data_IF_177820218520
#
_entry.id   IF_177820218520
#
_cell.length_a   1.000
_cell.length_b   1.000
_cell.length_c   1.000
_cell.angle_alpha   90.00
_cell.angle_beta   90.00
_cell.angle_gamma   90.00
#
_symmetry.space_group_name_H-M   'P 1'
#
loop_
_entity.id
_entity.type
_entity.pdbx_description
1 polymer ?
#
# COMPACT_ATOMS: atom_id res chain seq x y z
N UNK A 1 -6.50 86.84 2.86
CA UNK A 1 -7.19 85.58 2.78
C UNK A 1 -5.99 84.41 2.18
N UNK A 2 -5.63 83.65 2.75
CA UNK A 2 -4.73 82.77 2.51
C UNK A 2 -5.16 81.37 2.97
N UNK A 3 -6.03 80.59 2.11
CA UNK A 3 -6.19 79.37 2.03
C UNK A 3 -4.87 77.99 1.96
N UNK A 4 -4.70 77.74 3.01
CA UNK A 4 -4.01 76.51 3.21
C UNK A 4 -4.77 75.31 2.63
N UNK A 5 -4.09 74.29 1.67
CA UNK A 5 -4.48 72.95 1.53
C UNK A 5 -3.48 72.31 2.04
N UNK A 6 -4.19 71.15 3.28
CA UNK A 6 -3.55 70.04 3.12
C UNK A 6 -3.88 69.30 2.58
N UNK A 7 -2.73 68.53 2.02
CA UNK A 7 -2.59 67.06 1.19
C UNK A 7 -2.71 66.33 2.32
N UNK A 8 -3.68 65.16 2.58
CA UNK A 8 -3.46 64.26 3.37
C UNK A 8 -2.97 62.97 2.48
N UNK A 9 -1.57 63.00 2.14
CA UNK A 9 -0.75 61.64 1.40
C UNK A 9 -1.68 60.32 2.73
N UNK A 10 -2.47 59.84 1.82
CA UNK A 10 -2.71 58.40 2.60
C UNK A 10 -1.79 57.57 1.70
N UNK A 11 -0.65 56.77 2.24
CA UNK A 11 0.36 55.60 2.32
C UNK A 11 -0.86 54.14 2.56
N UNK A 12 -1.15 54.07 1.20
CA UNK A 12 -1.72 52.30 1.00
C UNK A 12 -0.41 51.71 1.08
N UNK A 13 -0.38 51.07 2.69
CA UNK A 13 0.58 49.85 2.72
C UNK A 13 -0.04 48.60 2.58
N UNK A 14 0.47 48.52 0.78
CA UNK A 14 0.18 47.19 0.56
C UNK A 14 0.79 45.85 1.59
N UNK A 15 -0.03 45.11 2.42
CA UNK A 15 0.14 43.84 2.95
C UNK A 15 0.36 43.19 1.97
N UNK A 16 1.54 42.42 0.89
CA UNK A 16 2.14 41.56 0.38
C UNK A 16 2.19 40.59 1.46
N UNK A 17 0.86 39.53 1.82
CA UNK A 17 0.59 38.52 2.05
C UNK A 17 0.95 37.50 1.16
N UNK A 18 2.76 37.28 1.11
CA UNK A 18 2.85 35.94 0.03
C UNK A 18 1.78 35.13 0.88
N UNK A 19 1.35 34.04 -0.26
CA UNK A 19 0.42 32.76 0.12
C UNK A 19 1.54 31.76 1.03
N UNK A 20 1.38 31.31 2.27
CA UNK A 20 2.51 30.69 2.69
C UNK A 20 2.14 29.23 1.97
N UNK A 21 2.44 28.88 0.83
CA UNK A 21 2.47 27.83 0.45
C UNK A 21 2.85 26.79 1.41
N UNK A 22 1.86 26.79 2.40
CA UNK A 22 1.41 25.27 2.96
C UNK A 22 1.19 23.94 2.33
N UNK A 23 1.96 23.30 2.15
CA UNK A 23 1.85 22.13 1.77
C UNK A 23 0.63 21.22 1.99
N UNK A 24 -0.59 21.35 1.14
CA UNK A 24 -2.25 21.63 1.47
C UNK A 24 -2.13 20.03 1.72
N UNK A 25 -1.35 18.93 1.80
CA UNK A 25 -1.31 17.46 2.18
C UNK A 25 -0.63 17.36 3.70
N UNK A 26 -1.77 16.70 4.51
CA UNK A 26 -0.89 15.97 5.51
C UNK A 26 0.10 14.94 5.15
N UNK A 27 1.53 15.48 5.83
CA UNK A 27 2.34 14.16 5.86
C UNK A 27 1.77 12.87 6.84
N UNK A 28 2.53 12.13 6.85
CA UNK A 28 2.79 11.09 7.85
C UNK A 28 4.05 11.15 8.96
N UNK A 29 3.44 11.52 9.93
CA UNK A 29 3.86 11.37 11.29
C UNK A 29 4.52 10.48 11.81
N UNK A 30 5.83 9.88 12.14
CA UNK A 30 6.37 9.23 13.09
C UNK A 30 7.54 9.25 14.16
N UNK A 31 7.23 9.24 15.15
CA UNK A 31 8.52 9.51 15.76
C UNK A 31 8.78 10.86 16.07
N UNK A 32 8.58 11.93 16.15
CA UNK A 32 9.00 13.65 15.20
C UNK A 32 9.17 13.77 14.43
N UNK A 33 9.45 12.72 13.10
CA UNK A 33 9.73 13.38 11.95
C UNK A 33 7.93 12.80 11.26
N UNK A 34 8.19 14.16 9.78
CA UNK A 34 7.25 13.68 8.74
C UNK A 34 8.12 12.97 7.76
N UNK A 35 6.87 11.86 7.05
CA UNK A 35 7.50 11.51 6.05
C UNK A 35 6.19 11.98 5.04
N UNK A 36 7.21 12.16 3.44
CA UNK A 36 6.14 12.84 2.48
C UNK A 36 5.21 11.54 1.72
N UNK A 37 5.77 10.26 1.98
CA UNK A 37 5.10 8.90 1.95
C UNK A 37 5.88 7.68 2.37
N UNK A 38 4.77 7.13 2.90
CA UNK A 38 4.94 5.62 3.68
C UNK A 38 5.64 4.37 2.73
N UNK A 39 5.44 4.96 1.26
CA UNK A 39 5.69 3.97 0.35
C UNK A 39 6.52 3.19 0.50
N UNK A 40 6.94 1.80 -0.05
CA UNK A 40 7.99 0.81 0.28
C UNK A 40 9.00 0.87 2.20
N UNK A 41 7.41 0.87 2.47
CA UNK A 41 7.62 0.98 4.58
C UNK A 41 7.09 0.01 4.56
N UNK A 42 6.79 -0.53 6.19
CA UNK A 42 6.06 -1.42 6.44
C UNK A 42 5.41 -0.46 7.81
N UNK A 43 3.95 -1.31 7.68
CA UNK A 43 3.03 -0.08 8.76
C UNK A 43 3.34 -1.76 9.77
N UNK A 44 3.15 -1.70 11.27
CA UNK A 44 3.19 -2.41 12.01
C UNK A 44 2.21 -1.90 12.84
N UNK A 45 1.33 -3.03 12.80
CA UNK A 45 0.22 -2.48 13.86
C UNK A 45 0.49 -2.31 15.97
N UNK A 46 0.23 -1.11 16.68
CA UNK A 46 0.26 -0.69 17.95
C UNK A 46 -0.98 -1.51 18.52
N UNK A 47 -0.72 -1.95 19.93
CA UNK A 47 -1.11 -2.43 20.81
C UNK A 47 -2.79 -1.43 20.56
N UNK A 48 -2.42 -0.29 20.71
CA UNK A 48 -3.82 0.52 20.53
C UNK A 48 -4.46 0.85 19.08
N UNK A 49 -4.36 -0.67 18.42
CA UNK A 49 -4.89 -0.53 17.27
C UNK A 49 -6.41 -1.11 18.07
N UNK A 50 -7.02 -0.91 17.59
CA UNK A 50 -8.86 -1.05 18.31
C UNK A 50 -9.52 -2.07 17.34
N UNK A 51 -9.03 -1.98 15.87
CA UNK A 51 -10.17 -2.54 14.62
C UNK A 51 -9.62 -4.34 14.68
N UNK A 52 -10.03 -5.13 14.91
CA UNK A 52 -9.46 -6.50 15.34
C UNK A 52 -8.92 -6.88 14.08
N UNK A 53 -9.27 -6.79 12.87
CA UNK A 53 -9.01 -7.08 11.43
C UNK A 53 -6.75 -6.97 11.78
N UNK A 54 -7.15 -6.04 12.08
CA UNK A 54 -5.27 -4.93 12.09
C UNK A 54 -5.00 -5.31 13.22
N UNK A 55 -5.47 -5.87 14.27
CA UNK A 55 -4.30 -6.25 15.04
C UNK A 55 -3.48 -7.10 15.08
N UNK A 56 -2.33 -6.69 15.56
CA UNK A 56 -1.27 -7.60 14.99
C UNK A 56 -0.52 -8.32 13.95
N UNK A 57 -0.97 -6.69 13.08
CA UNK A 57 -0.37 -7.00 11.52
C UNK A 57 0.93 -6.41 11.65
N UNK A 58 1.00 -6.78 10.51
CA UNK A 58 2.39 -5.87 8.83
C UNK A 58 1.91 -6.25 7.71
N UNK A 59 1.77 -4.45 7.05
CA UNK A 59 1.54 -4.25 6.32
C UNK A 59 2.57 -3.57 5.67
N UNK A 60 3.00 -4.27 3.97
CA UNK A 60 3.64 -3.67 3.28
C UNK A 60 3.07 -2.61 2.04
N UNK A 61 3.58 -1.57 2.40
CA UNK A 61 2.93 -0.12 1.70
C UNK A 61 3.28 0.15 0.56
N UNK A 62 2.71 -0.41 -0.49
CA UNK A 62 2.52 -0.36 -2.38
C UNK A 62 2.37 0.94 -2.90
N UNK A 63 1.34 2.39 -2.54
CA UNK A 63 1.22 3.19 -2.88
C UNK A 63 0.76 3.94 -1.60
N UNK A 64 1.38 5.84 -1.41
CA UNK A 64 1.13 6.14 -0.66
C UNK A 64 0.76 7.69 -1.39
N UNK A 65 0.48 8.47 -1.60
CA UNK A 65 0.29 10.09 -2.41
C UNK A 65 -0.96 10.40 -2.35
N UNK A 66 -1.35 11.85 -2.76
CA UNK A 66 -2.70 12.69 -2.37
C UNK A 66 -4.21 11.91 -2.68
N UNK A 67 -4.05 10.92 -3.60
CA UNK A 67 -5.21 10.08 -3.82
C UNK A 67 -6.05 9.12 -2.50
N UNK A 68 -4.60 8.58 -2.11
CA UNK A 68 -5.01 7.82 -0.53
C UNK A 68 -3.49 6.72 -0.48
N UNK A 69 -4.07 5.41 0.30
CA UNK A 69 -2.85 4.77 0.21
C UNK A 69 -3.26 3.41 0.10
N UNK A 70 -1.99 2.60 -0.07
CA UNK A 70 -2.63 1.06 -0.06
C UNK A 70 -1.27 0.09 -0.11
N UNK A 71 -1.92 -0.95 0.74
CA UNK A 71 -0.73 -1.78 1.07
C UNK A 71 -1.25 -3.15 0.93
N UNK A 72 -0.39 -4.41 1.12
CA UNK A 72 -0.94 -6.17 1.51
C UNK A 72 -0.23 -6.21 3.16
N UNK A 73 -1.06 -6.93 4.04
CA UNK A 73 -1.79 -7.68 5.17
C UNK A 73 -0.39 -8.81 4.71
N UNK A 74 0.82 -8.60 5.24
CA UNK A 74 1.45 -10.01 5.06
C UNK A 74 1.83 -11.13 6.23
N UNK A 75 1.01 -10.99 7.15
CA UNK A 75 1.28 -12.05 8.01
C UNK A 75 -0.08 -12.58 8.86
N UNK A 76 -1.37 -12.87 7.95
CA UNK A 76 -2.67 -13.01 8.72
C UNK A 76 -2.86 -14.26 7.15
N UNK A 77 -2.17 -15.93 8.09
CA UNK A 77 -2.75 -16.97 7.17
C UNK A 77 -3.97 -17.27 6.79
N UNK A 78 -4.96 -16.97 5.85
CA UNK A 78 -6.27 -17.38 5.65
C UNK A 78 -6.41 -19.09 5.65
N UNK A 79 -5.81 -19.60 4.46
CA UNK A 79 -6.45 -20.91 4.50
C UNK A 79 -4.98 -21.75 3.40
N UNK A 80 -5.61 -22.88 2.97
CA UNK A 80 -4.57 -23.45 1.73
C UNK A 80 -5.63 -24.38 0.94
N UNK A 81 -5.62 -23.66 -0.25
CA UNK A 81 -6.07 -24.25 -1.18
C UNK A 81 -5.52 -24.84 -2.30
N UNK A 82 -6.71 -25.86 -3.15
CA UNK A 82 -5.87 -26.15 -4.31
C UNK A 82 -5.41 -25.49 -5.70
N UNK A 83 -4.28 -25.42 -5.82
CA UNK A 83 -4.07 -24.57 -7.20
C UNK A 83 -5.43 -23.93 -8.06
N UNK A 84 -6.01 -25.24 -8.51
CA UNK A 84 -7.71 -24.86 -9.44
C UNK A 84 -8.14 -24.28 -8.80
N UNK A 85 -8.43 -24.09 -7.61
CA UNK A 85 -9.12 -23.05 -7.10
C UNK A 85 -9.33 -21.99 -7.33
N UNK A 86 -7.52 -21.71 -7.49
CA UNK A 86 -7.15 -19.95 -7.93
C UNK A 86 -7.97 -19.47 -9.15
N UNK A 87 -7.35 -20.86 -9.97
CA UNK A 87 -8.12 -20.32 -11.86
C UNK A 87 -9.18 -19.98 -12.10
N UNK A 88 -9.22 -19.30 -12.98
CA UNK A 88 -10.68 -18.58 -13.25
C UNK A 88 -10.81 -20.17 -14.84
N UNK A 89 -12.00 -20.42 -13.90
CA UNK A 89 -12.63 -21.69 -14.93
C UNK A 89 -12.58 -21.81 -16.62
N UNK A 90 -12.62 -20.32 -16.67
CA UNK A 90 -12.83 -19.96 -18.30
C UNK A 90 -11.70 -20.02 -19.19
N UNK A 91 -10.45 -20.34 -18.75
CA UNK A 91 -9.10 -20.41 -19.09
C UNK A 91 -9.07 -21.71 -19.76
N UNK A 92 -8.53 -21.35 -20.61
CA UNK A 92 -7.98 -23.23 -21.39
C UNK A 92 -6.46 -23.63 -21.03
N UNK A 93 -6.70 -24.71 -20.45
CA UNK A 93 -5.65 -25.48 -19.22
C UNK A 93 -4.66 -26.14 -20.35
N UNK A 94 -3.21 -26.37 -20.27
CA UNK A 94 -2.82 -27.75 -20.94
C UNK A 94 -3.03 -28.74 -19.80
N UNK A 95 -2.83 -29.90 -20.65
CA UNK A 95 -2.53 -30.83 -19.88
C UNK A 95 -1.51 -31.38 -18.58
N UNK A 96 -0.40 -30.85 -19.21
CA UNK A 96 0.29 -30.51 -17.83
C UNK A 96 0.30 -29.26 -16.83
N UNK A 97 -0.16 -28.19 -17.26
CA UNK A 97 -1.10 -27.43 -16.15
C UNK A 97 -1.87 -28.22 -15.49
N UNK A 98 -2.84 -29.12 -15.73
CA UNK A 98 -3.83 -30.05 -14.91
C UNK A 98 -3.65 -30.85 -13.99
N UNK A 99 -2.22 -31.24 -14.57
CA UNK A 99 -1.35 -32.10 -13.20
C UNK A 99 -0.68 -31.60 -12.05
N UNK A 100 -0.90 -30.38 -12.28
CA UNK A 100 -0.39 -29.35 -11.08
C UNK A 100 -1.81 -29.10 -10.42
N UNK A 101 -2.77 -29.07 -11.12
CA UNK A 101 -4.40 -28.82 -9.87
C UNK A 101 -4.30 -29.17 -8.58
N UNK A 102 -3.66 -30.16 -8.22
CA UNK A 102 -4.19 -30.73 -6.91
C UNK A 102 -2.91 -30.13 -5.58
N UNK A 103 -1.58 -29.27 -6.33
CA UNK A 103 -0.93 -28.79 -5.18
C UNK A 103 -1.29 -27.50 -4.83
N UNK A 104 -1.41 -27.63 -3.32
CA UNK A 104 -1.73 -26.73 -2.35
C UNK A 104 -0.64 -25.19 -1.94
N UNK A 105 -1.89 -24.48 -2.29
CA UNK A 105 -1.38 -23.01 -2.06
C UNK A 105 -1.53 -22.72 -1.01
N UNK A 106 -1.13 -22.18 -0.24
CA UNK A 106 -1.66 -20.86 0.94
C UNK A 106 -1.71 -19.91 0.95
N UNK A 107 -2.72 -19.43 1.21
CA UNK A 107 -3.81 -18.00 1.33
C UNK A 107 -3.44 -17.19 2.27
N UNK A 108 -3.02 -15.34 1.97
CA UNK A 108 -2.96 -14.92 3.11
C UNK A 108 -4.07 -13.86 2.87
N UNK A 109 -4.68 -12.91 3.77
CA UNK A 109 -5.79 -11.97 3.73
C UNK A 109 -4.63 -10.65 3.74
N UNK A 110 -4.94 -9.55 2.64
CA UNK A 110 -4.09 -9.20 2.13
C UNK A 110 -4.98 -7.66 2.75
N UNK A 111 -6.33 -7.51 3.08
CA UNK A 111 -7.09 -6.60 3.48
C UNK A 111 -8.48 -6.77 3.35
N UNK A 112 -9.34 -5.63 3.61
CA UNK A 112 -10.70 -6.37 3.63
C UNK A 112 -11.45 -5.69 2.18
N UNK A 113 -10.63 -5.02 1.46
CA UNK A 113 -10.94 -4.75 0.22
C UNK A 113 -10.40 -5.56 -1.50
N UNK A 114 -11.51 -5.64 -1.92
CA UNK A 114 -11.54 -6.56 -2.98
C UNK A 114 -10.45 -7.84 -2.87
N UNK A 115 -11.55 -8.77 -1.79
CA UNK A 115 -11.44 -10.12 -1.82
C UNK A 115 -11.12 -10.76 -2.73
N UNK A 116 -11.84 -10.71 -3.60
CA UNK A 116 -11.44 -12.10 -4.99
C UNK A 116 -10.26 -11.69 -5.62
N UNK A 117 -9.35 -10.15 -5.35
CA UNK A 117 -8.38 -10.06 -6.09
C UNK A 117 -6.80 -11.06 -5.58
N UNK A 118 -6.37 -11.68 -6.42
CA UNK A 118 -5.22 -12.55 -6.23
C UNK A 118 -3.78 -11.61 -6.73
N UNK A 119 -3.53 -11.72 -5.20
CA UNK A 119 -1.77 -10.90 -5.75
C UNK A 119 -0.71 -11.55 -5.17
N UNK A 120 0.40 -11.18 -5.49
CA UNK A 120 1.55 -12.38 -5.32
C UNK A 120 2.55 -11.28 -4.75
N UNK A 121 2.51 -11.54 -3.90
CA UNK A 121 4.05 -10.60 -3.64
C UNK A 121 5.18 -11.49 -3.47
N UNK A 122 6.33 -11.12 -4.13
CA UNK A 122 7.41 -12.24 -3.73
C UNK A 122 8.98 -11.37 -3.62
N UNK A 123 10.02 -12.14 -4.24
CA UNK A 123 11.28 -11.54 -4.03
C UNK A 123 11.46 -11.66 -5.30
N UNK A 124 12.70 -10.65 -5.47
CA UNK A 124 12.51 -9.77 -6.87
C UNK A 124 13.14 -10.52 -7.92
N UNK A 125 13.65 -11.85 -7.78
CA UNK A 125 14.47 -13.15 -8.51
C UNK A 125 13.61 -12.91 -9.84
N UNK A 126 12.30 -13.33 -10.03
CA UNK A 126 11.44 -13.64 -10.76
C UNK A 126 10.29 -11.96 -11.21
N UNK A 127 10.39 -12.35 -12.65
CA UNK A 127 9.85 -11.55 -13.33
C UNK A 127 8.70 -11.89 -14.22
N UNK A 128 7.27 -11.57 -14.67
CA UNK A 128 6.19 -11.87 -15.50
C UNK A 128 5.96 -10.47 -15.99
N UNK A 129 4.84 -10.52 -17.11
CA UNK A 129 4.17 -9.20 -17.86
C UNK A 129 3.42 -8.61 -16.58
N UNK A 130 3.14 -9.19 -15.84
CA UNK A 130 2.59 -8.06 -14.69
C UNK A 130 3.55 -7.77 -13.55
N UNK A 131 4.11 -7.96 -13.30
CA UNK A 131 5.33 -7.95 -11.80
C UNK A 131 5.66 -6.35 -11.69
N UNK A 132 5.27 -5.78 -11.11
CA UNK A 132 5.72 -3.70 -10.47
C UNK A 132 6.89 -4.71 -9.31
N UNK A 133 8.12 -3.32 -9.40
CA UNK A 133 8.91 -3.78 -8.92
C UNK A 133 8.94 -2.67 -7.37
N UNK A 134 8.80 -2.95 -5.92
CA UNK A 134 9.42 -2.18 -5.36
C UNK A 134 10.05 -2.54 -4.16
N UNK A 135 11.40 -2.05 -4.46
CA UNK A 135 12.67 -2.06 -3.35
C UNK A 135 13.43 -3.37 -3.73
N UNK A 136 12.85 -4.32 -2.69
CA UNK A 136 13.61 -5.69 -2.80
C UNK A 136 12.25 -6.56 -2.85
N UNK A 137 11.02 -5.97 -3.33
CA UNK A 137 10.05 -7.00 -3.52
C UNK A 137 9.54 -6.31 -4.71
N UNK A 138 8.86 -7.64 -5.47
CA UNK A 138 7.90 -7.36 -6.29
C UNK A 138 6.35 -7.60 -6.31
N UNK A 139 5.47 -7.38 -6.76
CA UNK A 139 4.49 -7.89 -7.19
C UNK A 139 3.67 -8.11 -8.00
N UNK A 140 3.28 -9.01 -8.20
CA UNK A 140 2.52 -9.67 -9.82
C UNK A 140 1.17 -10.01 -9.45
N UNK A 141 0.56 -9.63 -10.73
CA UNK A 141 -1.29 -10.41 -10.56
C UNK A 141 -1.05 -11.74 -11.53
N UNK A 142 -0.24 -11.54 -12.44
CA UNK A 142 -0.72 -12.95 -13.15
C UNK A 142 -0.88 -14.22 -12.84
N UNK A 143 -1.79 -14.95 -12.68
CA UNK A 143 -2.19 -16.54 -12.69
C UNK A 143 -1.22 -17.60 -12.92
N UNK A 144 -0.25 -17.02 -14.02
CA UNK A 144 0.94 -17.64 -15.01
C UNK A 144 1.70 -18.38 -13.56
N UNK A 145 2.31 -17.02 -12.62
CA UNK A 145 2.88 -17.44 -11.96
C UNK A 145 3.00 -18.31 -10.87
N UNK A 146 1.19 -18.40 -10.67
CA UNK A 146 0.93 -19.80 -9.67
C UNK A 146 1.63 -21.07 -9.93
N UNK A 147 1.66 -21.18 -11.70
CA UNK A 147 2.09 -22.71 -11.88
C UNK A 147 3.22 -22.91 -11.93
N UNK A 148 4.27 -21.88 -11.92
CA UNK A 148 5.63 -21.44 -11.86
C UNK A 148 5.92 -21.90 -10.09
N UNK A 149 5.41 -21.11 -9.45
CA UNK A 149 5.42 -21.24 -8.14
C UNK A 149 5.52 -22.91 -7.87
N UNK A 150 3.95 -23.71 -8.49
CA UNK A 150 4.06 -25.01 -8.16
C UNK A 150 5.12 -26.12 -8.40
N UNK A 151 5.63 -25.54 -9.98
CA UNK A 151 6.55 -26.33 -10.25
C UNK A 151 8.19 -26.21 -9.79
N UNK A 152 7.99 -24.99 -8.66
CA UNK A 152 9.29 -24.81 -7.61
C UNK A 152 10.25 -24.12 -8.70
N UNK A 153 9.94 -23.68 -10.17
CA UNK A 153 10.33 -22.52 -10.70
C UNK A 153 10.08 -21.24 -10.75
N UNK A 154 9.31 -21.38 -9.60
CA UNK A 154 9.01 -19.22 -8.92
C UNK A 154 9.75 -18.34 -8.50
N UNK A 155 9.86 -17.35 -7.80
CA UNK A 155 10.22 -17.04 -7.11
C UNK A 155 10.64 -17.78 -5.94
N UNK A 156 11.84 -17.33 -5.30
CA UNK A 156 12.39 -17.98 -3.91
C UNK A 156 11.45 -17.81 -2.86
N UNK A 157 10.83 -16.61 -2.70
CA UNK A 157 9.79 -16.16 -1.61
C UNK A 157 8.58 -15.81 -2.45
N UNK A 158 7.30 -16.35 -2.03
CA UNK A 158 6.10 -15.49 -2.03
C UNK A 158 5.72 -15.91 -0.92
N UNK A 159 3.88 -15.19 -1.42
CA UNK A 159 3.12 -14.90 -0.51
C UNK A 159 1.81 -15.20 -1.76
N UNK A 160 0.49 -15.81 -1.81
CA UNK A 160 -0.58 -15.57 -2.23
C UNK A 160 -1.37 -14.90 -1.40
N UNK A 161 -1.82 -13.85 -1.68
CA UNK A 161 -2.52 -13.00 -0.95
C UNK A 161 -3.88 -12.43 -1.51
N UNK A 162 -5.21 -12.50 -0.81
CA UNK A 162 -6.55 -12.16 -1.24
C UNK A 162 -6.80 -10.55 -0.49
N UNK A 163 -7.43 -9.79 -1.09
CA UNK A 163 -7.24 -8.47 -1.26
C UNK A 163 -6.54 -7.44 -0.70
N UNK A 164 -6.95 -6.10 -0.35
CA UNK A 164 -5.70 -5.22 -0.18
C UNK A 164 -6.77 -4.20 0.95
N UNK A 165 -5.40 -3.88 1.59
CA UNK A 165 -5.59 -2.84 2.93
C UNK A 165 -5.65 -1.22 2.11
N UNK A 166 -6.57 -0.63 2.08
CA UNK A 166 -6.59 0.57 1.66
C UNK A 166 -7.32 2.20 2.58
N UNK A 167 -6.66 3.27 2.29
CA UNK A 167 -6.60 4.48 3.10
C UNK A 167 -7.32 5.38 1.78
N UNK A 168 -8.42 5.97 2.17
CA UNK A 168 -8.64 7.49 1.57
C UNK A 168 -7.36 8.42 1.45
N UNK A 169 -7.79 9.64 1.41
CA UNK A 169 -6.69 10.71 1.36
C UNK A 169 -6.66 11.61 2.44
N UNK A 170 -5.47 11.28 3.36
CA UNK A 170 -5.75 11.99 5.02
C UNK A 170 -5.79 11.02 6.27
N UNK A 171 -6.68 9.58 5.26
CA UNK A 171 -6.92 8.85 6.73
C UNK A 171 -5.55 7.88 7.43
N UNK A 172 -4.37 7.46 6.60
CA UNK A 172 -3.78 6.97 7.20
C UNK A 172 -2.86 7.78 8.04
N UNK A 173 -2.66 8.83 7.34
CA UNK A 173 -1.96 10.46 7.99
C UNK A 173 -2.74 10.58 9.48
N UNK A 174 -3.86 10.59 9.75
CA UNK A 174 -4.91 10.87 10.85
C UNK A 174 -4.70 9.40 12.15
N UNK A 175 -4.54 8.27 11.06
CA UNK A 175 -3.93 7.39 12.05
C UNK A 175 -2.96 7.25 12.51
N UNK A 176 -1.72 7.55 11.74
CA UNK A 176 -0.20 7.43 11.94
C UNK A 176 0.05 8.66 13.39
N UNK A 177 -0.60 10.36 12.94
CA UNK A 177 -0.84 10.68 14.33
C UNK A 177 -1.26 10.29 15.51
N UNK A 178 -2.22 9.53 15.69
CA UNK A 178 -2.92 8.63 16.29
C UNK A 178 -1.98 7.23 17.08
N UNK A 179 -0.63 7.18 16.66
CA UNK A 179 -0.15 6.01 16.98
C UNK A 179 -0.39 4.77 16.64
N UNK A 180 -1.71 4.40 15.75
CA UNK A 180 -1.83 3.15 15.27
C UNK A 180 -0.58 2.32 14.72
N UNK A 181 -0.76 2.64 14.10
CA UNK A 181 1.16 2.23 13.23
C UNK A 181 2.87 3.07 13.94
N UNK A 182 3.04 1.31 13.95
CA UNK A 182 4.79 1.81 13.62
C UNK A 182 5.28 1.93 12.37
N UNK A 183 6.01 2.38 11.75
CA UNK A 183 6.67 2.63 10.88
C UNK A 183 8.20 1.88 11.19
N UNK A 184 8.25 0.93 9.93
CA UNK A 184 9.46 0.09 9.78
C UNK A 184 10.34 -0.05 8.18
N UNK A 185 11.17 0.41 8.15
CA UNK A 185 11.76 -0.41 6.88
C UNK A 185 11.74 -1.29 6.16
N UNK A 186 11.92 -1.43 5.18
CA UNK A 186 12.17 -2.63 4.01
C UNK A 186 13.20 -2.95 3.89
N UNK A 187 14.29 -3.44 4.50
CA UNK A 187 15.33 -3.99 4.66
C UNK A 187 15.92 -5.21 3.49
#
# INVERSE_FOLDING_TARGET
>A
MKFFFYIFSLTLVLNLYSPINADPWPKNYYKGKFYDSVKDFFLVSNKTMQDPRFKKTVIVMLDNDQEGSWGLVINKPLTTVSLESLIHKSKKMTNKQKELFNVKIPIYWGGPINQNKILILHSDDYKSETTKKFKKLSISSDYKILFEIAKNNGPKKSLVILGISSWGPGQLEGEMEKEKWFLSEID
#
